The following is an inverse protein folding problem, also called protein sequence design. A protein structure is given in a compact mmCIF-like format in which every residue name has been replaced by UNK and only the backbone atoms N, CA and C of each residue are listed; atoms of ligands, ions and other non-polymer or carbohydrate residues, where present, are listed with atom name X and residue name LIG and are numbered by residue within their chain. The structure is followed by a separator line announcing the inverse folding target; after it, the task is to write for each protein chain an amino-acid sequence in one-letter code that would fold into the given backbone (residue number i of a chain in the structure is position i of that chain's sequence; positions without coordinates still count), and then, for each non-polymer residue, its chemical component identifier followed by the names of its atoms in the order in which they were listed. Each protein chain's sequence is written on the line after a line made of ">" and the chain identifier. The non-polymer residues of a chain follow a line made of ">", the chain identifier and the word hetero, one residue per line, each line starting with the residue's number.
data_IF_342312606465
#
_entry.id   IF_342312606465
#
_cell.length_a   1.000
_cell.length_b   1.000
_cell.length_c   1.000
_cell.angle_alpha   90.00
_cell.angle_beta   90.00
_cell.angle_gamma   90.00
#
_symmetry.space_group_name_H-M   'P 1'
#
loop_
_entity.id
_entity.type
_entity.pdbx_description
1 polymer ?
#
# COMPACT_ATOMS: atom_id res chain seq x y z
N UNK A 1 5.87 -84.53 -54.13
CA UNK A 1 4.53 -84.39 -53.74
C UNK A 1 4.76 -83.35 -52.61
N UNK A 2 4.38 -82.00 -53.22
CA UNK A 2 2.95 -81.36 -52.88
C UNK A 2 3.05 -80.75 -50.74
N UNK A 3 3.03 -79.50 -51.24
CA UNK A 3 2.06 -78.58 -50.63
C UNK A 3 1.46 -79.12 -49.27
N UNK A 4 1.57 -78.48 -48.03
CA UNK A 4 1.07 -76.96 -48.23
C UNK A 4 1.12 -76.40 -46.66
N UNK A 5 1.37 -75.05 -46.65
CA UNK A 5 0.98 -74.16 -45.94
C UNK A 5 1.75 -73.82 -44.33
N UNK A 6 1.89 -72.32 -44.06
CA UNK A 6 2.45 -71.90 -42.81
C UNK A 6 3.23 -72.48 -41.88
N UNK A 7 4.32 -72.34 -41.60
CA UNK A 7 5.43 -70.75 -41.28
C UNK A 7 4.49 -69.46 -40.87
N UNK A 8 5.00 -69.58 -39.58
CA UNK A 8 6.28 -69.39 -39.54
C UNK A 8 7.01 -69.57 -38.31
N UNK A 9 7.62 -70.42 -37.76
CA UNK A 9 8.82 -70.28 -37.19
C UNK A 9 9.75 -70.01 -36.22
N UNK A 10 10.46 -70.69 -35.17
CA UNK A 10 11.94 -71.40 -35.13
C UNK A 10 11.56 -72.00 -34.15
N UNK A 11 12.65 -73.30 -34.29
CA UNK A 11 13.22 -74.34 -33.21
C UNK A 11 14.08 -74.47 -33.39
N UNK A 12 15.72 -74.26 -33.40
CA UNK A 12 16.70 -75.12 -33.64
C UNK A 12 17.92 -73.82 -33.65
N UNK A 13 19.29 -74.33 -33.65
CA UNK A 13 20.23 -75.11 -32.76
C UNK A 13 21.53 -74.48 -33.06
N UNK A 14 22.42 -74.75 -32.13
CA UNK A 14 23.78 -73.98 -32.14
C UNK A 14 24.18 -73.02 -31.46
N UNK A 15 25.50 -72.86 -30.79
CA UNK A 15 25.97 -71.93 -30.05
C UNK A 15 27.04 -71.32 -30.58
N UNK A 16 25.69 -70.63 -31.82
CA UNK A 16 26.16 -69.66 -32.72
C UNK A 16 24.93 -68.52 -33.77
N UNK A 17 25.26 -67.56 -33.71
CA UNK A 17 24.39 -66.47 -34.61
C UNK A 17 23.11 -67.14 -35.07
N UNK A 18 22.24 -66.53 -34.68
CA UNK A 18 20.86 -66.17 -35.58
C UNK A 18 18.94 -66.91 -35.44
N UNK A 19 18.52 -65.59 -34.36
CA UNK A 19 17.43 -65.46 -34.74
C UNK A 19 16.63 -66.22 -33.94
N UNK A 20 15.47 -65.68 -32.56
CA UNK A 20 14.74 -65.06 -32.63
C UNK A 20 13.83 -66.14 -32.64
N UNK A 21 12.14 -65.21 -31.94
CA UNK A 21 11.68 -64.19 -31.21
C UNK A 21 10.66 -64.59 -30.52
N UNK A 22 9.82 -64.50 -29.62
CA UNK A 22 9.90 -63.22 -28.62
C UNK A 22 8.89 -63.00 -28.02
N UNK A 23 8.92 -61.40 -26.98
CA UNK A 23 7.76 -61.17 -26.49
C UNK A 23 7.49 -61.79 -25.22
N UNK A 24 7.31 -61.69 -24.12
CA UNK A 24 8.07 -60.08 -23.25
C UNK A 24 8.89 -60.13 -22.38
N UNK A 25 10.31 -59.69 -22.13
CA UNK A 25 10.91 -58.56 -22.01
C UNK A 25 9.60 -57.45 -21.25
N UNK A 26 9.11 -58.33 -19.74
CA UNK A 26 8.32 -57.02 -19.49
C UNK A 26 9.20 -55.96 -18.86
N UNK A 27 9.80 -54.87 -19.85
CA UNK A 27 10.32 -53.79 -19.82
C UNK A 27 8.38 -53.41 -18.88
N UNK A 28 8.45 -53.39 -17.72
CA UNK A 28 7.62 -52.62 -17.13
C UNK A 28 8.37 -51.10 -17.92
N UNK A 29 7.63 -50.77 -18.52
CA UNK A 29 7.52 -49.50 -19.14
C UNK A 29 6.21 -48.96 -17.80
N UNK A 30 6.66 -48.94 -16.92
CA UNK A 30 5.72 -47.58 -15.83
C UNK A 30 6.01 -46.49 -17.17
N UNK A 31 4.74 -46.08 -17.73
CA UNK A 31 4.23 -44.76 -18.25
C UNK A 31 3.55 -44.80 -17.10
N UNK A 32 5.04 -44.09 -16.29
CA UNK A 32 4.86 -43.01 -15.29
C UNK A 32 4.66 -42.14 -16.60
N UNK A 33 3.95 -41.41 -16.66
CA UNK A 33 3.57 -40.27 -17.48
C UNK A 33 4.43 -39.19 -17.07
N UNK A 34 5.15 -38.89 -18.16
CA UNK A 34 6.17 -37.75 -17.47
C UNK A 34 5.35 -36.67 -16.97
N UNK A 35 5.39 -36.30 -15.78
CA UNK A 35 4.82 -35.70 -14.74
C UNK A 35 6.18 -34.80 -15.30
N UNK A 36 6.34 -33.80 -16.25
CA UNK A 36 6.86 -33.01 -16.60
C UNK A 36 8.21 -32.30 -15.39
N UNK A 37 9.11 -32.66 -14.84
CA UNK A 37 10.40 -32.32 -14.31
C UNK A 37 9.70 -30.88 -14.09
N UNK A 38 9.18 -30.43 -12.58
CA UNK A 38 8.46 -28.85 -12.03
C UNK A 38 9.19 -28.18 -12.30
N UNK A 39 9.43 -27.35 -13.41
CA UNK A 39 10.62 -26.64 -14.26
C UNK A 39 11.30 -26.00 -13.21
N UNK A 40 12.43 -25.70 -12.87
CA UNK A 40 13.22 -25.29 -11.41
C UNK A 40 13.16 -23.98 -11.79
N UNK A 41 12.22 -23.36 -10.50
CA UNK A 41 11.84 -22.05 -10.59
C UNK A 41 12.99 -20.97 -10.36
N UNK A 42 13.30 -20.08 -11.34
CA UNK A 42 14.64 -19.99 -11.04
C UNK A 42 14.52 -18.76 -10.07
N UNK A 43 15.30 -19.03 -9.13
CA UNK A 43 14.71 -17.79 -7.92
C UNK A 43 15.61 -16.26 -8.34
N UNK A 44 14.96 -15.41 -7.96
CA UNK A 44 15.28 -14.34 -8.69
C UNK A 44 15.19 -12.95 -7.59
N UNK A 45 16.07 -12.09 -7.22
CA UNK A 45 15.67 -11.17 -6.28
C UNK A 45 14.56 -10.69 -6.03
N UNK A 46 13.81 -10.57 -7.31
CA UNK A 46 12.36 -9.92 -7.22
C UNK A 46 11.51 -11.28 -7.17
N UNK A 47 11.32 -12.40 -7.63
CA UNK A 47 10.48 -13.58 -7.14
C UNK A 47 10.30 -13.32 -5.94
N UNK A 48 11.94 -13.37 -4.50
CA UNK A 48 12.07 -13.08 -3.60
C UNK A 48 11.25 -11.92 -2.80
N UNK A 49 11.01 -10.87 -3.54
CA UNK A 49 10.12 -9.64 -2.93
C UNK A 49 8.61 -9.64 -3.21
N UNK A 50 8.29 -10.83 -4.32
CA UNK A 50 7.06 -11.56 -4.27
C UNK A 50 6.03 -12.08 -3.13
N UNK A 51 7.32 -13.29 -2.91
CA UNK A 51 6.65 -14.04 -2.20
C UNK A 51 6.82 -14.02 -0.74
N UNK A 52 7.65 -12.54 -0.49
CA UNK A 52 7.76 -11.82 1.20
C UNK A 52 6.56 -11.67 1.17
N UNK A 53 5.97 -10.58 -0.12
CA UNK A 53 5.13 -9.70 0.37
C UNK A 53 3.32 -10.81 -0.08
N UNK A 54 3.32 -11.71 -0.39
CA UNK A 54 2.06 -12.70 -0.41
C UNK A 54 2.31 -13.65 1.29
N UNK A 55 3.53 -13.51 1.92
CA UNK A 55 3.59 -13.66 3.22
C UNK A 55 3.50 -12.44 3.89
N UNK A 56 3.35 -11.15 3.79
CA UNK A 56 3.16 -10.10 4.19
C UNK A 56 1.72 -10.05 4.74
N UNK A 57 0.88 -10.04 3.19
CA UNK A 57 0.28 -10.10 3.25
C UNK A 57 -1.15 -11.36 4.10
N UNK A 58 -0.34 -12.42 4.00
CA UNK A 58 -1.09 -13.66 5.00
C UNK A 58 -0.92 -13.62 6.57
N UNK A 59 0.29 -13.24 6.67
CA UNK A 59 0.32 -12.84 8.34
C UNK A 59 -0.28 -11.92 8.26
N UNK A 60 -0.84 -10.58 8.23
CA UNK A 60 -1.90 -9.26 8.62
C UNK A 60 -2.92 -9.60 8.59
N UNK A 61 -3.62 -10.75 7.10
CA UNK A 61 -4.96 -11.44 7.30
C UNK A 61 -5.31 -12.48 8.26
N UNK A 62 -4.36 -13.01 9.05
CA UNK A 62 -4.05 -14.11 9.97
C UNK A 62 -4.49 -13.40 10.76
N UNK A 63 -4.33 -12.14 11.27
CA UNK A 63 -4.68 -11.80 12.71
C UNK A 63 -5.53 -11.26 13.53
N UNK A 64 -6.67 -11.78 14.02
CA UNK A 64 -8.05 -11.75 14.55
C UNK A 64 -8.03 -9.94 14.72
N UNK A 65 -9.15 -9.81 14.59
CA UNK A 65 -9.34 -8.19 14.48
C UNK A 65 -8.57 -7.18 14.46
N UNK A 66 -7.62 -7.67 13.54
CA UNK A 66 -6.30 -6.56 13.32
C UNK A 66 -6.51 -6.79 11.46
N UNK A 67 -6.87 -7.50 10.81
CA UNK A 67 -6.54 -7.65 9.35
C UNK A 67 -7.15 -6.61 8.90
N UNK A 68 -7.30 -6.06 7.52
CA UNK A 68 -7.46 -5.12 6.59
C UNK A 68 -8.90 -5.84 6.31
N UNK A 69 -9.75 -4.88 6.77
CA UNK A 69 -11.61 -5.31 6.37
C UNK A 69 -11.76 -5.47 4.90
N UNK A 70 -12.46 -6.40 5.00
CA UNK A 70 -12.76 -7.16 3.99
C UNK A 70 -13.87 -5.97 2.92
N UNK A 71 -14.30 -5.30 3.47
CA UNK A 71 -15.35 -4.11 2.84
C UNK A 71 -13.94 -2.90 1.92
N UNK A 72 -13.22 -2.95 2.96
CA UNK A 72 -11.49 -1.94 2.10
C UNK A 72 -11.36 -2.97 1.10
N UNK A 73 -11.07 -3.90 1.14
CA UNK A 73 -10.07 -4.60 -0.10
C UNK A 73 -11.15 -5.32 -1.38
N UNK A 74 -12.39 -5.07 -1.09
CA UNK A 74 -13.72 -5.12 -2.06
C UNK A 74 -13.30 -3.55 -2.74
N UNK A 75 -13.06 -2.58 -2.03
CA UNK A 75 -12.89 -1.11 -2.73
C UNK A 75 -11.96 -0.91 -2.85
N UNK A 76 -10.86 -1.52 -2.94
CA UNK A 76 -9.56 -1.57 -3.41
C UNK A 76 -9.05 -1.23 -5.29
N UNK A 77 -8.47 -0.39 -5.09
CA UNK A 77 -8.14 0.10 -6.71
C UNK A 77 -6.84 -0.54 -7.18
N UNK A 78 -5.54 -0.80 -5.69
CA UNK A 78 -4.39 -1.08 -6.09
C UNK A 78 -3.85 -1.26 -4.44
N UNK A 79 -3.22 -2.33 -4.34
CA UNK A 79 -2.50 -2.79 -2.85
C UNK A 79 -0.69 -2.38 -3.51
N UNK A 80 -0.17 -1.63 -2.79
CA UNK A 80 1.15 -1.85 -2.18
C UNK A 80 1.38 -2.53 -1.33
N UNK A 81 2.89 -3.53 -1.59
CA UNK A 81 3.22 -3.83 -0.34
C UNK A 81 4.39 -4.01 -0.60
N UNK A 82 5.29 -3.56 0.81
CA UNK A 82 6.82 -2.89 1.02
C UNK A 82 7.30 -4.14 2.10
N UNK A 83 7.71 -4.97 1.54
CA UNK A 83 8.44 -6.09 2.81
C UNK A 83 9.33 -5.52 3.13
N UNK A 84 9.97 -5.88 4.34
CA UNK A 84 11.23 -5.63 5.37
C UNK A 84 11.68 -4.14 5.12
N UNK A 85 10.66 -2.85 4.95
CA UNK A 85 11.35 -1.55 5.19
C UNK A 85 11.55 -1.62 6.27
N UNK A 86 13.09 -0.62 5.88
CA UNK A 86 14.14 -0.13 6.83
C UNK A 86 13.53 1.16 7.14
N UNK A 87 13.65 1.32 8.54
CA UNK A 87 13.41 2.72 9.07
C UNK A 87 15.10 2.90 9.97
N UNK A 88 15.64 3.77 9.58
CA UNK A 88 16.84 3.85 10.36
C UNK A 88 16.83 5.62 11.19
N UNK A 89 17.25 5.81 12.24
CA UNK A 89 17.11 7.15 12.58
C UNK A 89 17.67 7.56 14.15
N UNK A 90 18.85 8.73 13.76
CA UNK A 90 18.87 10.01 14.58
C UNK A 90 18.99 11.08 14.81
N UNK A 91 17.75 11.66 15.60
CA UNK A 91 17.09 12.76 15.50
C UNK A 91 16.41 12.54 14.02
N UNK A 92 16.69 12.69 12.99
CA UNK A 92 16.43 12.74 11.86
C UNK A 92 16.32 11.46 11.23
N UNK A 93 15.64 10.70 10.94
CA UNK A 93 15.57 9.28 10.09
C UNK A 93 14.81 9.10 8.78
N UNK A 94 15.56 8.12 7.94
CA UNK A 94 15.39 7.66 6.19
C UNK A 94 14.75 6.24 6.52
N UNK A 95 13.37 6.40 5.64
CA UNK A 95 12.75 4.73 5.45
C UNK A 95 13.02 4.78 3.66
N UNK A 96 13.45 2.90 4.01
CA UNK A 96 13.93 2.74 2.26
C UNK A 96 13.48 1.55 1.94
N UNK A 97 12.62 1.03 1.06
CA UNK A 97 12.25 -0.40 1.17
C UNK A 97 11.66 -0.87 -0.33
N UNK A 98 12.13 -2.12 -0.66
CA UNK A 98 11.47 -2.49 -1.78
C UNK A 98 10.29 -2.90 -2.20
N UNK A 99 9.64 -3.08 -3.08
CA UNK A 99 8.10 -3.72 -2.83
C UNK A 99 7.57 -3.80 -4.13
N UNK A 100 6.21 -4.02 -4.50
CA UNK A 100 5.55 -4.12 -5.65
C UNK A 100 3.81 -3.72 -5.08
N UNK A 101 3.19 -3.08 -6.24
CA UNK A 101 1.72 -2.71 -6.33
C UNK A 101 1.21 -3.34 -7.06
N UNK A 102 0.10 -4.81 -6.83
CA UNK A 102 -0.99 -5.16 -7.80
C UNK A 102 -1.87 -4.27 -7.53
N UNK A 103 -2.42 -3.82 -9.35
CA UNK A 103 -3.60 -3.10 -9.29
C UNK A 103 -4.78 -3.80 -9.91
N UNK A 104 -6.34 -3.12 -9.84
CA UNK A 104 -7.35 -3.84 -10.68
C UNK A 104 -7.58 -2.72 -11.83
N UNK A 105 -7.97 -3.94 -12.63
CA UNK A 105 -8.68 -2.98 -13.93
C UNK A 105 -9.83 -2.73 -13.33
N UNK A 106 -10.34 -2.11 -14.74
CA UNK A 106 -11.56 -1.61 -15.09
C UNK A 106 -12.70 -3.18 -14.93
N UNK A 107 -12.05 -4.29 -15.24
CA UNK A 107 -12.97 -5.16 -15.15
C UNK A 107 -13.16 -5.88 -13.38
N UNK A 108 -12.32 -5.31 -13.05
CA UNK A 108 -11.73 -5.19 -11.25
C UNK A 108 -11.38 -6.58 -11.02
N UNK A 109 -10.45 -7.17 -12.23
CA UNK A 109 -9.53 -8.25 -12.40
C UNK A 109 -7.51 -7.85 -11.45
N UNK A 110 -7.47 -8.45 -10.81
CA UNK A 110 -6.14 -8.14 -10.64
C UNK A 110 -4.57 -8.66 -11.04
N UNK A 111 -4.21 -7.34 -11.77
CA UNK A 111 -3.15 -7.52 -12.89
C UNK A 111 -1.47 -7.84 -12.00
N UNK A 112 -0.82 -8.39 -12.58
CA UNK A 112 0.45 -8.83 -11.98
C UNK A 112 1.23 -7.82 -11.34
N UNK A 113 2.66 -7.95 -10.13
CA UNK A 113 2.84 -6.83 -9.81
C UNK A 113 3.42 -6.14 -10.26
N UNK A 114 3.28 -4.73 -10.37
CA UNK A 114 4.68 -3.80 -10.76
C UNK A 114 5.45 -3.62 -9.63
N UNK A 115 7.06 -3.69 -9.52
CA UNK A 115 7.95 -2.88 -8.52
C UNK A 115 8.32 -1.69 -8.24
N UNK A 116 8.18 -1.17 -7.26
CA UNK A 116 8.33 -0.57 -6.55
C UNK A 116 9.28 0.33 -5.47
N UNK A 117 9.66 0.87 -5.39
CA UNK A 117 10.24 1.81 -3.93
C UNK A 117 9.96 2.52 -3.32
N UNK A 118 9.45 2.38 -1.55
CA UNK A 118 9.64 3.74 -1.01
C UNK A 118 10.87 3.85 0.06
N UNK A 119 10.54 5.85 -0.52
CA UNK A 119 11.54 6.44 0.37
C UNK A 119 11.02 7.11 1.23
N UNK A 120 11.25 7.27 2.68
CA UNK A 120 10.54 9.15 2.65
C UNK A 120 11.71 9.37 4.46
N UNK A 121 11.28 10.52 4.77
CA UNK A 121 11.66 11.01 5.72
C UNK A 121 11.10 10.82 6.77
N UNK A 122 11.76 10.22 8.16
CA UNK A 122 10.75 10.05 9.36
C UNK A 122 11.43 11.13 10.51
N UNK A 123 10.67 11.60 11.16
CA UNK A 123 10.60 11.89 12.55
C UNK A 123 10.89 11.64 13.81
N UNK A 124 12.11 10.83 14.50
CA UNK A 124 11.82 10.60 15.30
C UNK A 124 12.89 10.19 16.87
N UNK A 125 12.40 10.32 18.13
CA UNK A 125 13.36 10.70 18.91
C UNK A 125 14.02 9.00 19.85
N UNK A 126 13.47 8.08 18.84
CA UNK A 126 14.35 6.37 18.95
C UNK A 126 15.61 6.36 17.91
N UNK A 127 16.75 6.34 18.77
CA UNK A 127 17.28 6.16 18.18
C UNK A 127 17.79 3.98 17.38
N UNK A 128 18.07 4.04 16.29
CA UNK A 128 17.95 2.53 16.13
C UNK A 128 17.78 2.06 14.66
N UNK A 129 18.04 1.03 14.22
CA UNK A 129 17.29 0.14 12.76
C UNK A 129 15.91 -0.25 12.91
N UNK A 130 15.20 0.06 12.99
CA UNK A 130 14.05 -0.91 12.62
C UNK A 130 13.21 -1.50 11.41
N UNK A 131 12.63 -2.66 11.30
CA UNK A 131 12.61 -3.45 10.45
C UNK A 131 10.65 -3.41 10.18
N UNK A 132 10.04 -3.03 9.25
CA UNK A 132 8.65 -2.93 9.07
C UNK A 132 7.85 -3.52 7.77
N UNK A 133 7.23 -4.15 7.73
CA UNK A 133 6.17 -4.27 6.26
C UNK A 133 5.17 -3.59 6.51
N UNK A 134 5.08 -2.65 5.23
CA UNK A 134 3.94 -1.93 5.22
C UNK A 134 3.12 -2.16 3.87
N UNK A 135 1.79 -2.69 3.75
CA UNK A 135 1.32 -2.28 2.97
C UNK A 135 -0.16 -1.12 3.08
N UNK A 136 0.06 -0.29 1.42
CA UNK A 136 -1.06 0.70 1.33
C UNK A 136 -2.17 0.14 0.44
N UNK A 137 -3.61 0.48 0.70
CA UNK A 137 -5.04 0.08 0.09
C UNK A 137 -5.08 1.12 -0.73
N UNK A 138 -4.96 1.27 -2.12
CA UNK A 138 -5.29 2.83 -2.42
C UNK A 138 -7.12 2.17 -3.20
N UNK A 139 -7.75 3.06 -2.58
CA UNK A 139 -9.10 3.16 -2.82
C UNK A 139 -9.78 3.88 -4.72
N UNK A 140 -8.74 4.71 -5.17
CA UNK A 140 -9.24 5.06 -5.61
C UNK A 140 -8.48 5.09 -7.26
N UNK A 141 -8.87 5.31 -8.31
CA UNK A 141 -8.11 4.88 -9.35
C UNK A 141 -6.87 6.06 -9.96
N UNK A 142 -7.47 7.31 -9.80
CA UNK A 142 -6.29 7.97 -9.78
C UNK A 142 -5.16 7.76 -9.01
N UNK A 143 -5.15 7.90 -7.76
CA UNK A 143 -3.72 7.14 -7.28
C UNK A 143 -2.99 5.94 -7.44
N UNK A 144 -3.83 5.10 -7.79
CA UNK A 144 -3.06 3.54 -8.49
C UNK A 144 -2.55 4.46 -9.76
N UNK A 145 -3.00 4.88 -10.60
CA UNK A 145 -2.36 5.68 -11.99
C UNK A 145 -1.37 6.33 -11.89
N UNK A 146 -1.81 7.54 -10.63
CA UNK A 146 -0.96 8.38 -10.49
C UNK A 146 0.66 7.83 -10.18
N UNK A 147 0.47 6.61 -9.30
CA UNK A 147 1.79 5.66 -9.19
C UNK A 147 2.42 4.81 -10.42
N UNK A 148 1.48 4.65 -11.24
CA UNK A 148 1.77 3.59 -12.03
C UNK A 148 2.62 4.66 -12.74
N UNK A 149 2.20 5.95 -13.41
CA UNK A 149 2.87 6.78 -14.14
C UNK A 149 4.23 7.36 -13.36
N UNK A 150 5.42 7.05 -12.51
CA UNK A 150 6.08 7.02 -12.25
C UNK A 150 6.36 6.99 -10.83
N UNK A 151 6.50 8.30 -10.54
CA UNK A 151 6.64 8.83 -8.72
C UNK A 151 5.46 9.25 -8.54
N UNK A 152 5.00 9.24 -7.13
CA UNK A 152 3.74 9.14 -6.48
C UNK A 152 4.70 9.61 -4.78
N UNK A 153 4.43 10.83 -4.30
CA UNK A 153 4.39 11.06 -3.28
C UNK A 153 3.18 11.29 -1.84
N UNK A 154 2.92 10.47 -1.07
CA UNK A 154 2.11 10.19 -0.19
C UNK A 154 2.24 11.30 0.71
N UNK A 155 0.28 12.18 0.97
CA UNK A 155 0.31 12.93 1.00
C UNK A 155 0.72 14.58 0.67
N UNK A 156 1.14 14.29 -0.67
CA UNK A 156 1.18 15.66 -1.49
C UNK A 156 0.00 15.45 -2.57
N UNK A 157 0.70 14.13 -3.27
CA UNK A 157 -0.41 13.54 -4.16
C UNK A 157 -1.75 12.64 -3.92
N UNK A 158 -1.78 12.42 -3.32
CA UNK A 158 -3.29 11.56 -2.15
C UNK A 158 -2.97 11.66 -0.70
N UNK A 159 -4.17 12.05 0.02
CA UNK A 159 -4.06 11.68 1.36
C UNK A 159 -3.72 10.20 1.64
N UNK A 160 -3.10 10.19 2.52
CA UNK A 160 -3.19 8.56 3.38
C UNK A 160 -3.61 8.85 5.03
N UNK A 161 -4.04 7.78 5.23
CA UNK A 161 -4.38 7.78 6.50
C UNK A 161 -4.20 6.25 7.10
N UNK A 162 -3.89 6.26 8.66
CA UNK A 162 -4.04 4.85 9.37
C UNK A 162 -5.00 3.99 8.92
N UNK A 163 -5.15 2.89 8.29
CA UNK A 163 -6.16 2.20 8.14
C UNK A 163 -7.22 1.34 9.39
N UNK A 164 -8.61 1.38 9.25
CA UNK A 164 -9.59 1.24 9.95
C UNK A 164 -8.87 -0.46 10.71
N UNK A 165 -9.17 -1.11 11.67
CA UNK A 165 -8.72 -2.29 12.12
C UNK A 165 -10.08 -2.96 12.64
N UNK A 166 -10.29 -4.46 12.65
CA UNK A 166 -11.32 -5.23 13.52
C UNK A 166 -12.79 -4.51 13.32
N UNK A 167 -13.45 -4.29 14.26
CA UNK A 167 -14.81 -4.38 14.78
C UNK A 167 -14.81 -2.41 14.64
N UNK A 168 -13.94 -2.02 14.78
CA UNK A 168 -14.02 -0.14 14.48
C UNK A 168 -14.07 0.25 13.14
N UNK A 169 -13.63 -0.57 12.18
CA UNK A 169 -14.41 -0.21 10.44
C UNK A 169 -15.51 -0.21 10.38
N UNK A 170 -16.32 -0.54 10.92
CA UNK A 170 -18.04 -0.05 11.15
C UNK A 170 -18.61 1.20 11.43
N UNK A 171 -17.41 1.78 12.54
CA UNK A 171 -17.96 3.03 12.58
C UNK A 171 -16.88 4.03 12.11
N UNK A 172 -15.55 4.05 11.30
CA UNK A 172 -15.10 4.26 10.24
C UNK A 172 -15.71 4.89 9.12
N UNK A 173 -17.33 4.31 8.83
CA UNK A 173 -17.73 4.45 7.99
C UNK A 173 -18.54 5.87 7.81
N UNK A 174 -18.84 6.42 9.05
CA UNK A 174 -20.18 7.36 9.19
C UNK A 174 -19.55 9.05 8.94
N UNK A 175 -17.91 9.01 8.86
CA UNK A 175 -17.60 9.96 9.31
C UNK A 175 -17.16 10.56 7.30
N UNK A 176 -17.46 11.78 7.10
CA UNK A 176 -17.69 12.64 5.51
C UNK A 176 -15.96 12.46 5.09
N UNK A 177 -15.05 11.92 5.18
CA UNK A 177 -14.03 12.15 4.56
C UNK A 177 -12.83 10.50 4.45
N UNK A 178 -13.42 9.81 3.40
CA UNK A 178 -12.45 8.68 3.28
C UNK A 178 -11.31 9.15 2.72
N UNK A 179 -10.53 8.51 2.81
CA UNK A 179 -8.86 8.63 2.55
C UNK A 179 -8.93 7.62 1.14
N UNK A 180 -8.06 8.41 0.27
CA UNK A 180 -7.47 7.77 -1.23
C UNK A 180 -6.73 6.24 -0.64
N UNK A 181 -5.45 6.64 0.21
CA UNK A 181 -4.73 5.42 0.53
C UNK A 181 -5.07 5.26 2.01
N UNK A 182 -5.23 3.60 2.34
CA UNK A 182 -5.03 3.58 3.79
C UNK A 182 -3.65 3.14 3.98
N UNK A 183 -3.62 2.98 4.64
CA UNK A 183 -1.59 2.47 5.83
C UNK A 183 -1.96 1.67 6.44
N UNK A 184 -0.97 0.52 6.34
CA UNK A 184 -1.10 -0.40 7.54
C UNK A 184 0.35 -1.22 7.76
N UNK A 185 0.81 -1.16 9.18
CA UNK A 185 2.29 -1.88 9.08
C UNK A 185 2.35 -2.71 10.15
N UNK A 186 3.24 -3.65 9.92
CA UNK A 186 3.16 -4.73 10.86
C UNK A 186 4.59 -5.15 11.20
N UNK A 187 5.24 -4.83 12.62
CA UNK A 187 6.60 -4.98 13.15
C UNK A 187 6.65 -6.29 14.44
N UNK A 188 7.06 -6.53 13.63
CA UNK A 188 7.40 -8.47 14.34
C UNK A 188 6.33 -8.48 15.92
N UNK A 189 5.33 -8.84 15.06
CA UNK A 189 4.09 -9.13 16.03
C UNK A 189 3.12 -7.68 16.74
N UNK A 190 3.51 -6.43 16.17
CA UNK A 190 2.41 -5.08 16.65
C UNK A 190 2.22 -4.42 15.04
N UNK A 191 1.31 -4.63 15.13
CA UNK A 191 0.57 -3.42 14.34
C UNK A 191 0.39 -1.65 14.82
N UNK A 192 0.68 -0.80 13.89
CA UNK A 192 0.35 0.48 14.47
C UNK A 192 0.64 1.39 12.70
N UNK A 193 -0.72 2.54 13.15
CA UNK A 193 -0.75 3.27 12.37
C UNK A 193 0.49 4.04 11.77
N UNK A 194 1.38 4.04 10.64
CA UNK A 194 2.02 4.65 10.68
C UNK A 194 2.20 5.68 9.46
N UNK A 195 2.42 6.99 9.98
CA UNK A 195 2.26 8.21 9.19
C UNK A 195 3.32 7.82 7.89
N UNK A 196 2.87 7.77 6.73
CA UNK A 196 3.72 7.65 5.69
C UNK A 196 3.87 9.02 5.00
N UNK A 197 3.13 9.90 5.40
CA UNK A 197 3.04 11.77 4.61
C UNK A 197 4.36 11.99 4.15
N UNK A 198 4.87 12.53 3.07
CA UNK A 198 5.89 12.72 2.41
C UNK A 198 7.25 11.58 2.12
N UNK A 199 6.45 9.99 2.39
CA UNK A 199 7.44 9.36 1.68
C UNK A 199 7.01 9.30 -0.24
N UNK A 200 7.70 9.34 -0.73
CA UNK A 200 8.00 9.20 -2.02
C UNK A 200 7.78 7.26 -2.35
N UNK A 201 6.97 7.73 -3.40
CA UNK A 201 6.82 5.58 -3.85
C UNK A 201 7.23 5.78 -5.54
N UNK A 202 7.91 5.08 -5.50
CA UNK A 202 8.41 4.65 -7.32
C UNK A 202 8.59 3.64 -7.97
N UNK A 203 7.85 3.65 -8.85
CA UNK A 203 7.94 2.40 -9.75
C UNK A 203 9.61 2.33 -10.40
N UNK A 204 9.58 1.02 -9.97
CA UNK A 204 10.76 0.18 -10.63
C UNK A 204 10.65 -0.41 -11.76
N UNK A 205 10.66 0.73 -13.16
CA UNK A 205 10.61 -0.26 -14.36
C UNK A 205 11.46 -0.96 -14.62
N UNK A 206 12.81 -1.00 -14.20
CA UNK A 206 13.83 -2.54 -14.56
C UNK A 206 13.63 -3.47 -14.09
N UNK A 207 13.54 -3.77 -12.64
CA UNK A 207 12.98 -4.59 -11.95
C UNK A 207 11.90 -5.34 -12.12
N UNK A 208 10.95 -4.66 -12.61
CA UNK A 208 9.53 -5.05 -13.54
C UNK A 208 9.98 -5.74 -14.63
N UNK A 209 10.54 -5.14 -15.86
CA UNK A 209 10.97 -5.56 -16.82
C UNK A 209 11.76 -7.05 -16.75
N UNK A 210 13.00 -7.04 -16.11
CA UNK A 210 13.56 -8.23 -15.89
C UNK A 210 12.95 -9.46 -14.83
N UNK A 211 12.20 -9.32 -14.12
CA UNK A 211 11.14 -10.23 -13.48
C UNK A 211 9.95 -10.92 -14.58
N UNK A 212 9.91 -10.12 -15.66
CA UNK A 212 8.76 -10.58 -16.54
C UNK A 212 9.77 -11.14 -17.33
N UNK A 213 10.74 -10.53 -18.18
CA UNK A 213 11.44 -10.90 -19.30
C UNK A 213 11.82 -12.43 -18.85
N UNK A 214 12.46 -12.88 -17.63
CA UNK A 214 12.47 -13.89 -17.55
C UNK A 214 11.79 -15.51 -17.75
N UNK A 215 10.13 -14.99 -18.03
CA UNK A 215 9.02 -15.69 -18.31
C UNK A 215 8.85 -15.26 -20.10
N UNK A 216 9.88 -14.52 -20.96
CA UNK A 216 9.28 -14.58 -22.62
C UNK A 216 8.40 -13.59 -22.22
N UNK A 217 7.73 -12.82 -21.05
CA UNK A 217 6.71 -11.91 -21.10
C UNK A 217 6.92 -10.16 -20.87
N UNK A 218 5.99 -9.18 -21.27
CA UNK A 218 6.10 -7.96 -20.75
C UNK A 218 5.48 -7.82 -19.61
N UNK A 219 5.30 -6.62 -18.89
CA UNK A 219 5.10 -5.92 -18.10
C UNK A 219 3.78 -5.74 -19.02
N UNK A 220 3.52 -5.09 -20.05
CA UNK A 220 2.86 -4.23 -20.63
C UNK A 220 1.23 -5.55 -21.20
N UNK A 221 1.64 -6.43 -21.34
CA UNK A 221 1.22 -8.11 -21.48
C UNK A 221 0.40 -8.24 -20.28
N UNK A 222 1.35 -8.81 -18.97
CA UNK A 222 0.59 -8.31 -17.83
C UNK A 222 -0.30 -7.13 -17.52
N UNK A 223 0.35 -6.56 -17.37
CA UNK A 223 -1.14 -5.18 -17.23
C UNK A 223 -2.07 -5.33 -18.06
N UNK A 224 -2.05 -5.41 -19.47
CA UNK A 224 -3.50 -5.79 -20.59
C UNK A 224 -4.11 -6.98 -20.30
N UNK A 225 -3.68 -7.78 -19.73
CA UNK A 225 -4.29 -9.13 -19.27
C UNK A 225 -4.08 -10.23 -20.51
N UNK A 226 -3.03 -9.96 -21.49
CA UNK A 226 -2.52 -10.61 -22.52
C UNK A 226 -1.29 -11.59 -22.29
N UNK A 227 -0.97 -11.36 -21.16
CA UNK A 227 0.15 -12.51 -20.79
C UNK A 227 -0.28 -13.78 -21.30
N UNK A 228 0.33 -15.27 -21.45
CA UNK A 228 -0.21 -15.82 -21.39
C UNK A 228 0.66 -16.96 -20.42
N UNK A 229 1.80 -16.38 -20.08
CA UNK A 229 2.17 -17.33 -18.92
C UNK A 229 2.99 -15.94 -17.90
N UNK A 230 2.73 -16.39 -16.61
CA UNK A 230 3.13 -15.26 -15.54
C UNK A 230 4.07 -16.24 -14.74
N UNK A 231 5.07 -15.52 -14.27
CA UNK A 231 5.85 -15.97 -13.07
C UNK A 231 5.02 -16.69 -11.87
N UNK A 232 5.59 -17.95 -11.66
CA UNK A 232 4.81 -18.82 -10.82
C UNK A 232 4.23 -18.24 -8.95
N UNK A 233 5.54 -17.49 -8.37
CA UNK A 233 5.19 -16.24 -7.53
C UNK A 233 4.24 -15.18 -7.64
N UNK A 234 3.82 -14.67 -9.05
CA UNK A 234 2.93 -13.53 -9.29
C UNK A 234 1.35 -14.33 -9.11
N UNK A 235 1.46 -15.48 -9.76
CA UNK A 235 0.40 -16.42 -10.05
C UNK A 235 -0.45 -16.96 -8.26
N UNK A 236 0.83 -17.46 -7.38
CA UNK A 236 0.33 -17.60 -5.88
C UNK A 236 0.24 -16.62 -5.08
N UNK A 237 0.54 -14.99 -5.51
CA UNK A 237 0.48 -13.46 -5.10
C UNK A 237 -0.99 -13.05 -5.30
N UNK A 238 -1.15 -13.13 -6.64
CA UNK A 238 -2.55 -13.04 -7.41
C UNK A 238 -3.75 -13.62 -6.62
N UNK A 239 -3.58 -15.28 -6.17
CA UNK A 239 -4.34 -16.11 -5.50
C UNK A 239 -4.56 -15.83 -4.10
N UNK A 240 -3.62 -15.35 -3.30
CA UNK A 240 -3.49 -15.34 -2.19
C UNK A 240 -4.47 -13.70 -2.26
N UNK A 241 -4.22 -12.49 -3.12
CA UNK A 241 -5.21 -11.23 -2.75
C UNK A 241 -6.55 -11.77 -3.28
N UNK A 242 -6.71 -12.59 -4.03
CA UNK A 242 -8.12 -13.04 -4.42
C UNK A 242 -9.11 -13.60 -3.79
N UNK A 243 -8.40 -14.32 -2.53
CA UNK A 243 -8.71 -15.31 -1.60
C UNK A 243 -9.46 -14.30 -0.46
N UNK A 244 -8.90 -12.58 -0.36
CA UNK A 244 -9.37 -11.94 0.66
C UNK A 244 -10.08 -10.74 -0.15
N UNK A 245 -9.65 -10.52 -1.36
CA UNK A 245 -10.66 -9.63 -1.88
C UNK A 245 -11.55 -9.84 -3.21
N UNK A 246 -12.96 -10.08 -2.53
CA UNK A 246 -13.95 -10.43 -3.40
C UNK A 246 -14.06 -9.95 -4.81
N UNK A 247 -15.04 -10.13 -5.95
CA UNK A 247 -15.04 -9.89 -6.54
C UNK A 247 -16.32 -8.71 -6.48
N UNK A 248 -16.03 -7.48 -7.49
CA UNK A 248 -15.84 -5.81 -7.27
C UNK A 248 -17.92 -6.00 -7.93
N UNK A 249 -17.90 -5.03 -6.57
CA UNK A 249 -19.41 -4.35 -6.97
C UNK A 249 -19.03 -3.12 -7.99
N UNK A 250 -20.39 -2.81 -8.86
CA UNK A 250 -20.40 -2.30 -10.09
C UNK A 250 -19.50 -0.47 -8.92
N UNK A 251 -18.69 0.05 -10.04
CA UNK A 251 -18.30 1.33 -9.98
C UNK A 251 -20.16 2.37 -9.48
N UNK A 252 -19.96 2.90 -8.31
CA UNK A 252 -20.70 4.16 -8.29
C UNK A 252 -20.34 5.26 -9.54
N UNK A 253 -20.97 5.68 -9.91
CA UNK A 253 -20.75 6.71 -11.61
C UNK A 253 -19.72 7.52 -11.32
N UNK A 254 -18.97 7.35 -12.37
CA UNK A 254 -17.64 7.77 -12.97
C UNK A 254 -17.61 9.57 -12.77
N UNK A 255 -18.91 10.38 -12.23
CA UNK A 255 -19.16 11.58 -11.96
C UNK A 255 -18.61 12.18 -11.10
N UNK A 256 -18.08 11.41 -9.74
CA UNK A 256 -17.62 12.45 -8.69
C UNK A 256 -15.99 12.48 -9.69
N UNK A 257 -16.21 13.74 -9.93
CA UNK A 257 -14.69 14.31 -10.42
C UNK A 257 -14.02 14.68 -8.76
N UNK A 258 -12.61 14.92 -8.89
CA UNK A 258 -11.61 14.93 -7.83
C UNK A 258 -12.38 15.68 -6.87
N UNK A 259 -12.91 14.47 -5.69
CA UNK A 259 -13.61 15.39 -4.54
C UNK A 259 -12.54 15.46 -3.51
N UNK A 260 -11.56 15.44 -4.05
CA UNK A 260 -10.87 16.77 -2.96
C UNK A 260 -11.21 18.14 -2.65
N UNK A 261 -12.54 18.08 -1.55
CA UNK A 261 -12.89 19.40 -1.34
C UNK A 261 -11.90 20.45 -1.58
N UNK A 262 -12.85 21.38 -1.87
CA UNK A 262 -11.62 22.36 -2.65
C UNK A 262 -10.83 23.07 -1.32
N UNK A 263 -9.59 23.42 -1.28
CA UNK A 263 -8.57 24.16 -0.15
C UNK A 263 -9.34 24.78 0.75
N UNK A 264 -10.49 25.43 0.45
CA UNK A 264 -11.30 26.23 1.10
C UNK A 264 -12.51 25.06 1.72
N UNK A 265 -13.01 24.57 1.51
CA UNK A 265 -13.81 23.50 2.07
C UNK A 265 -13.11 22.41 3.00
N UNK A 266 -11.33 22.27 2.84
CA UNK A 266 -10.25 21.44 3.70
C UNK A 266 -10.28 22.22 4.94
N UNK A 267 -10.15 23.99 4.28
CA UNK A 267 -9.72 25.09 5.64
C UNK A 267 -11.19 24.85 6.51
N UNK A 268 -12.23 24.80 6.05
CA UNK A 268 -13.37 24.83 6.70
C UNK A 268 -13.94 23.32 7.58
N UNK A 269 -13.36 22.29 6.93
CA UNK A 269 -13.30 21.38 8.17
C UNK A 269 -12.37 21.20 9.32
N UNK A 270 -11.18 21.94 8.69
CA UNK A 270 -10.37 22.17 10.26
C UNK A 270 -10.35 22.84 11.18
N UNK A 271 -11.10 24.20 10.77
CA UNK A 271 -11.65 25.53 11.81
C UNK A 271 -12.64 25.03 12.11
N UNK A 272 -13.77 24.17 11.89
CA UNK A 272 -14.49 23.49 12.76
C UNK A 272 -14.11 22.68 13.88
N UNK A 273 -13.52 21.52 13.53
CA UNK A 273 -12.50 20.16 14.09
C UNK A 273 -12.13 21.72 15.43
N UNK A 274 -10.83 22.67 14.65
CA UNK A 274 -10.11 23.41 15.66
C UNK A 274 -11.31 24.11 16.79
N UNK A 275 -12.35 24.77 16.63
CA UNK A 275 -13.08 25.60 17.36
C UNK A 275 -13.86 24.46 18.55
N UNK A 276 -14.03 23.09 17.96
CA UNK A 276 -14.01 21.85 18.90
C UNK A 276 -13.40 21.92 19.68
N UNK A 277 -12.24 21.66 19.43
CA UNK A 277 -11.05 21.10 20.15
C UNK A 277 -10.76 22.39 21.25
N UNK A 278 -10.44 23.48 20.89
CA UNK A 278 -10.22 24.60 21.41
C UNK A 278 -11.29 24.98 22.43
N UNK A 279 -12.72 24.88 22.75
CA UNK A 279 -13.64 24.90 23.33
C UNK A 279 -13.29 23.55 24.40
N UNK A 280 -12.78 22.25 24.40
CA UNK A 280 -13.05 21.36 25.16
C UNK A 280 -11.59 22.10 25.82
N UNK A 281 -10.37 22.01 25.63
CA UNK A 281 -8.90 22.66 25.75
C UNK A 281 -9.59 23.88 27.24
N UNK A 282 -9.71 24.57 26.22
CA UNK A 282 -10.46 25.75 27.66
C UNK A 282 -11.83 25.69 28.44
N UNK A 283 -12.19 24.62 28.72
CA UNK A 283 -12.16 23.63 29.81
C UNK A 283 -12.08 23.37 30.86
N UNK A 284 -10.68 23.08 30.57
CA UNK A 284 -9.68 22.76 31.66
C UNK A 284 -8.84 23.85 32.35
N UNK A 285 -8.79 24.97 31.40
CA UNK A 285 -7.96 26.08 32.08
C UNK A 285 -8.54 26.85 32.71
N UNK A 286 -7.31 27.59 33.67
CA UNK A 286 -7.97 28.53 34.11
C UNK A 286 -7.80 29.68 33.38
N UNK A 287 -8.57 30.69 34.05
CA UNK A 287 -8.67 32.40 33.72
C UNK A 287 -7.68 32.67 32.84
N UNK A 288 -5.84 32.93 33.71
CA UNK A 288 -5.09 32.90 32.85
C UNK A 288 -4.40 32.43 31.80
N UNK A 289 -4.37 31.00 31.52
CA UNK A 289 -3.84 30.33 30.45
C UNK A 289 -5.65 30.18 29.80
N UNK A 290 -6.73 30.46 30.04
CA UNK A 290 -7.77 30.55 28.68
C UNK A 290 -7.46 32.13 27.57
N UNK A 291 -6.68 32.78 28.66
CA UNK A 291 -6.07 34.58 27.83
C UNK A 291 -4.91 33.85 27.28
N UNK A 292 -4.24 32.88 28.12
CA UNK A 292 -3.07 33.12 26.87
C UNK A 292 -3.07 32.02 25.76
N UNK A 293 -3.79 30.84 25.65
CA UNK A 293 -4.34 30.32 25.20
C UNK A 293 -5.34 30.32 23.66
N UNK A 294 -6.30 31.53 24.02
CA UNK A 294 -7.36 31.94 23.30
C UNK A 294 -6.76 31.63 22.12
N UNK A 295 -8.23 31.32 20.73
CA UNK A 295 -7.85 31.27 19.89
C UNK A 295 -8.52 32.53 19.07
N UNK A 296 -7.80 33.65 18.12
CA UNK A 296 -8.53 34.44 17.55
C UNK A 296 -9.63 34.11 16.83
N UNK A 297 -10.92 35.00 17.16
CA UNK A 297 -12.42 34.50 16.17
C UNK A 297 -12.21 34.11 14.82
N UNK A 298 -11.03 34.77 13.93
CA UNK A 298 -11.36 34.01 12.84
C UNK A 298 -10.40 32.78 12.70
N UNK A 299 -9.69 32.26 13.20
CA UNK A 299 -9.35 30.96 12.91
C UNK A 299 -10.33 29.79 13.42
N UNK A 300 -11.51 30.40 14.19
CA UNK A 300 -12.73 29.64 15.42
C UNK A 300 -13.25 29.98 14.60
N UNK A 301 -13.83 30.78 13.46
CA UNK A 301 -14.85 30.71 12.34
C UNK A 301 -14.67 30.15 11.07
N UNK A 302 -15.19 29.29 11.10
CA UNK A 302 -14.92 28.22 9.44
C UNK A 302 -15.42 28.85 8.32
N UNK A 303 -16.17 30.20 8.41
CA UNK A 303 -16.18 31.12 7.01
C UNK A 303 -15.35 31.95 6.40
N UNK A 304 -14.75 32.59 7.69
CA UNK A 304 -13.36 33.39 7.56
C UNK A 304 -12.18 33.05 7.24
N UNK A 305 -11.34 33.25 6.28
CA UNK A 305 -9.86 33.01 5.84
C UNK A 305 -8.98 33.32 7.32
N UNK A 306 -8.39 32.39 8.40
CA UNK A 306 -7.52 32.76 9.22
C UNK A 306 -6.36 34.19 9.10
N UNK A 307 -6.31 35.45 9.64
CA UNK A 307 -5.07 35.99 9.44
C UNK A 307 -3.99 35.19 9.56
N UNK A 308 -2.62 35.27 8.40
CA UNK A 308 -1.74 34.67 8.80
C UNK A 308 -0.61 35.39 10.15
N UNK A 309 -0.66 36.46 10.07
CA UNK A 309 -0.37 37.03 11.31
C UNK A 309 -1.20 36.44 13.06
N UNK A 310 -2.59 36.43 12.60
CA UNK A 310 -2.97 35.43 13.94
C UNK A 310 -2.68 34.15 13.79
N UNK A 311 -2.84 33.42 13.44
CA UNK A 311 -2.23 32.03 13.27
C UNK A 311 -0.62 32.06 13.57
N UNK A 312 0.39 32.74 13.32
CA UNK A 312 1.97 32.66 13.26
C UNK A 312 1.84 32.53 15.06
N UNK A 313 1.00 33.95 15.43
CA UNK A 313 0.93 34.27 16.86
C UNK A 313 0.78 33.64 17.63
N UNK A 314 -0.58 32.44 17.47
CA UNK A 314 -1.46 31.49 18.12
C UNK A 314 -0.59 30.42 17.84
N UNK A 315 0.13 29.88 16.84
CA UNK A 315 1.27 28.94 16.90
C UNK A 315 2.57 28.76 17.96
N UNK A 316 2.74 30.12 17.77
CA UNK A 316 3.87 30.73 18.49
C UNK A 316 3.89 30.61 20.22
N UNK A 317 2.03 31.04 20.86
CA UNK A 317 2.05 30.73 21.89
C UNK A 317 1.89 29.14 22.42
N UNK A 318 0.72 28.20 22.00
CA UNK A 318 1.24 26.92 21.76
C UNK A 318 2.46 26.11 21.52
N UNK A 319 3.61 26.69 20.85
CA UNK A 319 4.72 25.95 20.74
C UNK A 319 5.95 26.48 21.75
N UNK A 320 5.61 27.77 22.34
CA UNK A 320 6.82 28.04 23.86
C UNK A 320 5.63 27.07 24.90
N UNK A 321 4.25 26.74 24.77
CA UNK A 321 3.83 25.61 25.83
C UNK A 321 4.65 24.02 25.60
N UNK A 322 4.52 23.77 24.40
CA UNK A 322 4.60 22.63 24.27
C UNK A 322 6.44 22.31 24.19
N UNK A 323 7.01 23.21 23.96
CA UNK A 323 8.40 23.39 24.10
C UNK A 323 9.13 23.55 25.58
N UNK A 324 8.52 24.19 26.49
CA UNK A 324 8.85 24.56 28.07
C UNK A 324 8.38 22.86 28.77
N UNK A 325 9.49 22.19 29.53
CA UNK A 325 9.15 21.19 30.40
C UNK A 325 8.31 21.49 31.55
N UNK A 326 8.30 22.48 32.10
CA UNK A 326 7.62 22.95 33.34
C UNK A 326 5.88 22.77 32.40
N UNK A 327 5.40 22.90 31.41
CA UNK A 327 4.10 22.61 30.93
C UNK A 327 4.08 21.31 30.78
N UNK A 328 4.78 20.24 30.94
CA UNK A 328 4.51 18.53 30.68
C UNK A 328 3.54 18.03 30.78
N UNK A 329 2.42 18.35 31.91
CA UNK A 329 1.07 18.56 32.41
C UNK A 329 -0.34 18.83 31.39
N UNK A 330 0.22 19.78 30.96
CA UNK A 330 -0.85 20.58 29.85
C UNK A 330 -0.82 19.62 28.94
N UNK A 331 0.91 19.50 28.33
CA UNK A 331 0.74 19.02 26.97
C UNK A 331 1.02 17.53 26.52
N UNK A 332 0.53 16.82 27.82
CA UNK A 332 0.52 15.67 27.78
C UNK A 332 -1.00 15.05 27.65
N UNK A 333 -1.76 16.62 27.93
CA UNK A 333 -3.84 16.54 27.34
C UNK A 333 -3.99 15.79 26.48
N UNK A 334 -4.60 15.51 25.78
CA UNK A 334 -5.35 15.07 24.68
C UNK A 334 -6.05 15.95 23.82
N UNK A 335 -6.37 17.53 24.78
CA UNK A 335 -6.96 18.35 24.24
C UNK A 335 -6.03 19.23 23.32
N UNK A 336 -4.81 19.54 24.63
CA UNK A 336 -3.57 20.28 23.72
C UNK A 336 -3.03 20.10 22.37
N UNK A 337 -3.07 18.75 22.98
CA UNK A 337 -2.53 17.63 21.60
C UNK A 337 -3.29 17.83 20.32
N UNK A 338 -4.41 17.87 20.42
CA UNK A 338 -5.40 17.46 18.99
C UNK A 338 -5.65 19.33 18.46
N UNK A 339 -5.67 20.21 19.64
CA UNK A 339 -5.84 21.37 18.93
C UNK A 339 -4.48 21.97 18.75
N UNK A 340 -3.36 21.55 19.15
CA UNK A 340 -1.96 21.88 18.52
C UNK A 340 -1.55 21.40 17.29
N UNK A 341 -1.96 19.93 16.82
CA UNK A 341 -1.73 19.53 15.75
C UNK A 341 -2.99 20.12 14.73
N UNK A 342 -4.06 20.52 15.16
CA UNK A 342 -5.13 21.72 14.16
C UNK A 342 -4.35 22.49 13.56
N UNK A 343 -3.93 23.19 14.64
CA UNK A 343 -3.32 24.52 14.23
C UNK A 343 -2.60 24.17 13.06
N UNK A 344 -1.46 23.16 13.65
CA UNK A 344 -0.10 23.12 12.45
C UNK A 344 -0.95 22.78 10.94
N UNK A 345 -1.90 22.37 11.01
CA UNK A 345 -2.37 21.70 9.96
C UNK A 345 -3.21 22.91 8.93
N UNK A 346 -3.71 23.84 10.00
CA UNK A 346 -4.41 24.77 9.49
C UNK A 346 -3.51 25.80 8.73
N UNK A 347 -1.91 26.20 9.61
CA UNK A 347 -1.01 26.39 8.75
C UNK A 347 -0.12 26.07 7.50
N UNK A 348 -0.29 24.70 7.45
CA UNK A 348 0.13 24.02 6.41
C UNK A 348 -0.83 23.93 5.28
N UNK A 349 -2.26 24.48 5.08
CA UNK A 349 -3.27 24.75 4.16
C UNK A 349 -3.03 26.02 4.01
N UNK A 350 -2.92 26.91 4.78
CA UNK A 350 -2.54 28.82 4.57
C UNK A 350 -1.11 28.52 3.90
N UNK A 351 -0.27 27.93 3.85
CA UNK A 351 1.43 28.24 3.27
C UNK A 351 1.45 27.53 1.82
N UNK A 352 0.32 26.40 2.01
CA UNK A 352 0.23 25.56 0.69
C UNK A 352 -0.56 26.87 -0.69
N UNK A 353 -1.66 27.51 -0.02
CA UNK A 353 -2.18 28.29 -0.67
C UNK A 353 -1.92 29.16 -1.58
N UNK A 354 -0.83 29.71 -0.85
CA UNK A 354 0.07 31.33 -0.86
C UNK A 354 0.95 30.84 -2.00
N UNK A 355 1.43 29.69 -2.75
CA UNK A 355 2.40 29.47 -3.63
C UNK A 355 1.87 29.86 -4.64
N UNK A 356 0.39 29.68 -5.36
CA UNK A 356 -0.27 29.62 -6.11
C UNK A 356 -0.16 30.71 -7.21
N UNK A 357 -0.02 32.03 -6.33
CA UNK A 357 -0.34 33.24 -6.68
C UNK A 357 0.35 33.72 -7.99
N UNK A 358 0.19 33.41 -8.91
CA UNK A 358 1.08 33.49 -10.50
C UNK A 358 0.33 34.72 -10.85
N UNK A 359 1.37 35.86 -11.34
CA UNK A 359 0.58 37.04 -12.09
C UNK A 359 0.30 36.96 -13.49
N UNK A 360 -0.33 37.89 -13.74
CA UNK A 360 -1.38 37.82 -15.49
C UNK A 360 -0.05 37.74 -16.42
N UNK A 361 -0.63 36.33 -17.44
CA UNK A 361 0.93 35.92 -18.60
C UNK A 361 0.77 37.31 -19.33
N UNK A 362 2.08 37.48 -19.10
CA UNK A 362 2.35 38.94 -20.27
C UNK A 362 1.29 38.56 -21.73
N UNK A 363 0.98 39.71 -21.99
CA UNK A 363 0.00 40.41 -23.49
C UNK A 363 0.90 39.81 -24.51
#
# INVERSE_FOLDING_TARGET
>A
MEVSRVMKTLQGLGASVAVALGLGVVFATRLWGQAGTPAQEVWTPEAGIVDASGDVLREIMSIPMRSIPATLLAEARGIAIVPRLLKGAFLVGVRHGRGLVLARDEAGEWRGPVFITLTGGSFGWQAGIQETDVILVFVTRQSVEGLLRGKFTIGADAAATAGPVGREASLATDHTLRAEIYSYSLSRGLFAGVALDGSVLQTDAYATHRYYAAWGTTAAAVQSGQAQQLPPSAVRLLDEIKRWSPARLPDAPANAGPLAGTVDQQRQAVQRQLAGSARRLESLLDDSWKKYLALPPDMSAPERRPSPEALRESLGRFQTVATNPSYRALVQRPEFQETYALLQRLAALESNSARLALPPPPK
#
